data_IF_935141566217
#
_entry.id   IF_935141566217
#
_cell.length_a   1.000
_cell.length_b   1.000
_cell.length_c   1.000
_cell.angle_alpha   90.00
_cell.angle_beta   90.00
_cell.angle_gamma   90.00
#
_symmetry.space_group_name_H-M   'P 1'
#
loop_
_entity.id
_entity.type
_entity.pdbx_description
1 polymer ?
#
# COMPACT_ATOMS: atom_id res chain seq x y z
N UNK A 1 -34.64 18.06 29.27
CA UNK A 1 -33.86 18.62 30.02
C UNK A 1 -32.63 18.32 29.94
N UNK A 2 -31.51 18.69 29.03
CA UNK A 2 -30.29 18.27 28.63
C UNK A 2 -29.81 17.38 27.83
N UNK A 3 -30.48 17.55 26.76
CA UNK A 3 -29.23 17.38 25.08
C UNK A 3 -28.50 18.26 25.20
N UNK A 4 -27.17 17.85 26.13
CA UNK A 4 -25.99 18.77 25.38
C UNK A 4 -26.34 18.19 23.87
N UNK A 5 -26.14 18.59 23.17
CA UNK A 5 -25.32 18.66 21.47
C UNK A 5 -23.95 18.44 21.37
N UNK A 6 -23.67 17.08 21.81
CA UNK A 6 -22.50 17.11 21.78
C UNK A 6 -22.41 17.09 20.29
N UNK A 7 -21.61 18.24 19.73
CA UNK A 7 -21.16 18.45 18.26
C UNK A 7 -20.44 16.91 17.77
N UNK A 8 -21.06 16.81 16.38
CA UNK A 8 -20.62 15.35 16.13
C UNK A 8 -19.40 15.64 15.85
N UNK A 9 -18.35 15.20 16.27
CA UNK A 9 -16.40 14.97 16.47
C UNK A 9 -16.56 14.05 15.23
N UNK A 10 -15.57 14.31 14.23
CA UNK A 10 -15.09 13.50 13.62
C UNK A 10 -14.68 11.61 14.20
N UNK A 11 -14.43 11.71 15.12
CA UNK A 11 -14.58 10.44 16.34
C UNK A 11 -15.49 9.53 16.08
N UNK A 12 -17.14 10.68 16.22
CA UNK A 12 -18.23 9.82 16.10
C UNK A 12 -18.51 9.63 15.43
N UNK A 13 -18.21 9.82 13.98
CA UNK A 13 -18.67 9.50 12.77
C UNK A 13 -17.93 8.45 12.27
N UNK A 14 -16.42 8.27 12.48
CA UNK A 14 -15.40 7.12 12.54
C UNK A 14 -15.84 5.83 13.28
N UNK A 15 -16.15 6.19 14.63
CA UNK A 15 -16.73 5.09 15.33
C UNK A 15 -18.43 4.08 14.95
N UNK A 16 -19.25 5.45 14.10
CA UNK A 16 -19.90 4.88 13.48
C UNK A 16 -20.03 4.11 12.38
N UNK A 17 -19.58 4.54 11.37
CA UNK A 17 -18.75 3.77 10.45
C UNK A 17 -18.22 2.48 10.89
N UNK A 18 -17.30 2.28 11.70
CA UNK A 18 -16.75 1.14 12.01
C UNK A 18 -17.81 -0.17 12.68
N UNK A 19 -18.74 0.65 13.35
CA UNK A 19 -19.65 -0.54 13.95
C UNK A 19 -21.20 -0.61 13.00
N UNK A 20 -20.78 0.36 12.24
CA UNK A 20 -21.93 -0.29 10.75
C UNK A 20 -21.55 -1.17 9.92
N UNK A 21 -19.93 -1.37 9.64
CA UNK A 21 -19.31 -2.35 9.13
C UNK A 21 -19.50 -3.82 9.75
N UNK A 22 -19.03 -3.66 11.38
CA UNK A 22 -18.35 -4.86 12.41
C UNK A 22 -20.41 -5.44 12.51
N UNK A 23 -21.28 -4.43 12.27
CA UNK A 23 -22.61 -5.29 12.26
C UNK A 23 -22.96 -5.52 11.45
N UNK A 24 -22.40 -5.31 10.32
CA UNK A 24 -22.98 -6.02 8.69
C UNK A 24 -22.91 -7.44 8.58
N UNK A 25 -23.34 -8.15 7.33
CA UNK A 25 -22.99 -9.34 7.18
C UNK A 25 -22.08 -9.49 6.58
N UNK A 26 -21.94 -8.59 5.68
CA UNK A 26 -21.02 -7.69 4.57
C UNK A 26 -19.22 -7.88 5.33
N UNK A 27 -19.66 -7.60 6.49
CA UNK A 27 -18.42 -7.47 7.04
C UNK A 27 -17.81 -8.70 7.41
N UNK A 28 -18.57 -9.51 8.19
CA UNK A 28 -18.24 -10.83 8.10
C UNK A 28 -17.53 -11.78 7.01
N UNK A 29 -18.46 -11.89 6.10
CA UNK A 29 -18.26 -12.56 4.67
C UNK A 29 -16.89 -11.80 4.31
N UNK A 30 -16.54 -10.57 4.40
CA UNK A 30 -15.16 -9.94 3.48
C UNK A 30 -14.26 -10.50 4.31
N UNK A 31 -13.99 -10.42 5.60
CA UNK A 31 -12.85 -10.98 6.53
C UNK A 31 -12.39 -12.63 6.74
N UNK A 32 -14.23 -13.69 6.38
CA UNK A 32 -14.08 -14.70 6.25
C UNK A 32 -13.36 -15.30 5.17
N UNK A 33 -13.76 -14.47 3.85
CA UNK A 33 -13.17 -15.00 2.52
C UNK A 33 -11.63 -14.73 2.59
N UNK A 34 -11.45 -13.67 3.38
CA UNK A 34 -10.07 -13.18 2.94
C UNK A 34 -8.70 -14.08 3.95
N UNK A 35 -9.44 -14.60 5.40
CA UNK A 35 -8.74 -15.77 6.59
C UNK A 35 -8.47 -17.05 5.64
N UNK A 36 -9.86 -17.59 4.91
CA UNK A 36 -10.14 -18.70 4.36
C UNK A 36 -9.35 -19.06 3.20
N UNK A 37 -9.05 -17.65 2.60
CA UNK A 37 -8.13 -17.69 1.03
C UNK A 37 -6.82 -17.67 1.56
N UNK A 38 -6.45 -16.98 2.44
CA UNK A 38 -4.99 -16.57 2.61
C UNK A 38 -4.17 -18.12 3.58
N UNK A 39 -5.85 -18.80 4.21
CA UNK A 39 -5.45 -20.13 5.18
C UNK A 39 -5.17 -21.53 3.87
N UNK A 40 -6.15 -21.32 3.07
CA UNK A 40 -5.86 -22.38 2.13
C UNK A 40 -4.82 -22.27 0.73
N UNK A 41 -4.42 -21.11 0.50
CA UNK A 41 -3.60 -21.29 -0.18
C UNK A 41 -2.03 -21.14 0.07
N UNK A 42 -1.91 -20.34 1.69
CA UNK A 42 -0.94 -20.95 2.81
C UNK A 42 -0.36 -22.43 2.97
N UNK A 43 -1.35 -22.95 3.60
CA UNK A 43 -1.22 -24.03 4.51
C UNK A 43 -1.97 -25.34 3.36
N UNK A 44 -2.69 -25.29 2.71
CA UNK A 44 -3.29 -26.37 1.72
C UNK A 44 -2.98 -26.71 0.72
N UNK A 45 -3.08 -25.95 -0.58
CA UNK A 45 -2.70 -25.84 -1.70
C UNK A 45 -1.39 -25.87 -2.08
N UNK A 46 -1.10 -27.28 -2.81
CA UNK A 46 0.00 -27.40 -3.32
C UNK A 46 0.44 -26.27 -4.43
N UNK A 47 0.67 -24.99 -3.85
CA UNK A 47 0.98 -23.76 -4.93
C UNK A 47 2.49 -23.25 -4.66
N UNK A 48 2.80 -22.32 -5.26
CA UNK A 48 4.09 -21.66 -5.30
C UNK A 48 4.03 -20.83 -3.41
N UNK A 49 3.15 -20.47 -3.16
CA UNK A 49 2.24 -19.65 -1.83
C UNK A 49 2.48 -20.65 -0.49
N UNK A 50 2.77 -22.13 -1.09
CA UNK A 50 2.59 -22.95 0.49
C UNK A 50 4.11 -22.85 1.43
N UNK A 51 3.35 -22.61 2.45
CA UNK A 51 4.64 -22.32 3.16
C UNK A 51 5.54 -23.77 3.68
N UNK A 52 4.46 -24.87 3.55
CA UNK A 52 5.04 -25.75 3.82
C UNK A 52 5.79 -26.43 3.25
N UNK A 53 6.00 -26.31 1.79
CA UNK A 53 6.27 -26.82 0.84
C UNK A 53 7.32 -26.08 0.23
N UNK A 54 7.52 -24.89 0.42
CA UNK A 54 8.50 -24.34 0.29
C UNK A 54 9.89 -24.94 0.41
N UNK A 55 10.21 -25.25 2.34
CA UNK A 55 11.28 -25.35 2.70
C UNK A 55 11.58 -24.64 3.15
N UNK A 56 11.39 -23.15 3.31
CA UNK A 56 11.77 -22.17 4.18
C UNK A 56 10.58 -21.62 5.13
N UNK A 57 10.97 -21.27 5.90
CA UNK A 57 10.83 -20.52 7.87
C UNK A 57 10.26 -19.22 7.20
N UNK A 58 9.77 -18.58 6.60
CA UNK A 58 9.38 -17.41 5.82
C UNK A 58 7.89 -16.90 5.87
N UNK A 59 7.63 -15.87 5.58
CA UNK A 59 5.91 -15.42 5.36
C UNK A 59 6.12 -14.57 4.32
N UNK A 60 6.91 -14.95 3.41
CA UNK A 60 7.18 -14.14 2.11
C UNK A 60 5.93 -14.85 1.22
N UNK A 61 5.61 -15.67 1.35
CA UNK A 61 4.13 -16.00 0.64
C UNK A 61 3.04 -15.03 1.00
N UNK A 62 2.64 -14.97 2.02
CA UNK A 62 1.57 -14.27 2.61
C UNK A 62 1.87 -12.79 2.06
N UNK A 63 2.88 -12.26 2.32
CA UNK A 63 3.14 -10.92 1.58
C UNK A 63 3.22 -10.51 0.20
N UNK A 64 3.80 -11.26 -0.67
CA UNK A 64 3.25 -11.77 -2.49
C UNK A 64 1.90 -12.00 -2.16
N UNK A 65 0.77 -13.01 -1.84
CA UNK A 65 -0.70 -13.16 -1.66
C UNK A 65 -1.36 -12.40 -1.31
N UNK A 66 -1.27 -11.45 -0.46
CA UNK A 66 -2.11 -10.45 0.02
C UNK A 66 -2.49 -9.34 -0.50
N UNK A 67 -1.68 -9.10 -1.54
CA UNK A 67 -2.09 -7.76 -2.54
C UNK A 67 -2.58 -8.49 -3.20
N UNK A 68 -2.71 -9.58 -4.14
CA UNK A 68 -3.85 -9.77 -4.95
C UNK A 68 -5.28 -9.91 -4.32
N UNK A 69 -5.39 -10.53 -2.79
CA UNK A 69 -6.52 -10.54 -2.25
C UNK A 69 -7.13 -8.90 -2.02
N UNK A 70 -6.40 -7.84 -1.63
CA UNK A 70 -6.80 -6.77 -1.09
C UNK A 70 -7.18 -6.08 -2.62
N UNK A 71 -6.93 -6.00 -3.62
CA UNK A 71 -7.60 -6.01 -4.79
C UNK A 71 -8.84 -5.77 -4.94
N UNK A 72 -9.43 -7.27 -4.22
CA UNK A 72 -10.75 -7.17 -4.13
C UNK A 72 -11.53 -7.04 -2.80
N UNK A 73 -10.79 -7.10 -1.77
CA UNK A 73 -10.91 -7.10 -0.50
C UNK A 73 -11.65 -5.72 0.03
N UNK A 74 -10.27 -4.52 -0.49
CA UNK A 74 -10.84 -3.67 0.31
C UNK A 74 -11.83 -2.26 -0.89
N UNK A 75 -11.79 -2.51 -2.26
CA UNK A 75 -12.72 -2.35 -2.92
C UNK A 75 -13.98 -2.76 -2.24
N UNK A 76 -14.11 -3.78 -2.15
CA UNK A 76 -15.38 -4.67 -1.15
C UNK A 76 -16.03 -4.02 0.12
N UNK A 77 -15.07 -3.70 0.83
CA UNK A 77 -15.07 -2.95 2.46
C UNK A 77 -15.49 -1.49 1.59
N UNK A 78 -14.87 -0.26 0.80
CA UNK A 78 -15.10 0.68 0.72
C UNK A 78 -16.22 1.08 0.14
N UNK A 79 -16.62 0.64 -0.84
CA UNK A 79 -17.56 0.46 -1.73
C UNK A 79 -18.76 1.28 -1.35
N UNK A 80 -19.29 0.90 -0.18
CA UNK A 80 -20.23 1.29 0.75
C UNK A 80 -20.04 2.76 1.11
N UNK A 81 -19.02 3.60 1.28
CA UNK A 81 -18.51 4.07 2.03
C UNK A 81 -18.88 5.85 1.44
N UNK A 82 -19.58 6.35 0.47
CA UNK A 82 -20.25 7.43 0.13
C UNK A 82 -20.98 7.21 -0.94
N UNK A 83 -20.90 5.56 -1.84
CA UNK A 83 -22.22 5.18 -2.89
C UNK A 83 -23.25 5.11 -2.22
N UNK A 84 -23.52 4.64 -0.62
CA UNK A 84 -24.66 4.41 -0.20
C UNK A 84 -25.44 5.73 0.30
N UNK A 85 -24.77 6.43 0.58
CA UNK A 85 -25.38 7.81 0.77
C UNK A 85 -25.66 8.80 -0.12
N UNK A 86 -25.27 8.79 -1.46
CA UNK A 86 -25.99 9.30 -2.47
C UNK A 86 -26.93 8.79 -3.00
N UNK A 87 -27.05 7.34 -2.91
CA UNK A 87 -28.28 6.12 -3.17
C UNK A 87 -29.35 6.42 -2.56
N UNK A 88 -29.17 6.34 -1.02
CA UNK A 88 -30.17 7.26 -0.24
C UNK A 88 -30.60 8.56 0.02
N UNK A 89 -29.71 9.25 -0.59
CA UNK A 89 -29.91 10.94 -0.15
C UNK A 89 -29.60 11.81 1.21
N UNK A 90 -28.80 11.06 1.81
CA UNK A 90 -28.11 10.75 2.93
C UNK A 90 -26.91 11.88 3.26
N UNK A 91 -26.54 11.66 2.26
CA UNK A 91 -25.57 12.63 1.82
C UNK A 91 -25.23 13.91 1.99
N UNK A 92 -26.34 14.58 2.05
CA UNK A 92 -26.52 15.98 1.86
C UNK A 92 -26.54 16.44 3.67
N UNK A 93 -27.91 15.42 4.43
CA UNK A 93 -27.60 15.26 5.99
C UNK A 93 -26.02 15.85 6.71
N UNK A 94 -25.29 14.55 5.62
CA UNK A 94 -23.62 14.50 6.33
C UNK A 94 -23.11 15.85 6.07
N UNK A 95 -23.01 16.44 4.80
CA UNK A 95 -22.91 17.59 4.69
C UNK A 95 -23.08 18.86 4.85
N UNK A 96 -24.38 18.81 5.85
CA UNK A 96 -25.15 20.27 6.50
C UNK A 96 -24.12 19.57 7.85
N UNK A 97 -23.24 18.93 8.36
CA UNK A 97 -23.21 19.03 9.98
C UNK A 97 -21.83 19.80 10.00
N UNK A 98 -21.68 20.26 11.21
CA UNK A 98 -20.63 21.24 11.12
C UNK A 98 -19.47 20.28 11.19
N UNK A 99 -18.64 19.78 10.10
CA UNK A 99 -17.75 19.16 9.81
C UNK A 99 -17.26 19.44 8.78
N UNK A 100 -16.04 19.28 8.22
CA UNK A 100 -15.19 19.82 7.26
C UNK A 100 -15.35 18.88 6.20
N UNK A 101 -15.23 18.85 5.15
CA UNK A 101 -14.97 17.75 3.69
C UNK A 101 -14.65 16.55 4.44
N UNK A 102 -12.77 17.43 4.40
CA UNK A 102 -11.93 16.67 4.62
C UNK A 102 -11.98 15.62 6.13
N UNK A 103 -12.52 16.14 6.84
CA UNK A 103 -13.08 15.22 8.08
C UNK A 103 -13.94 14.23 7.93
N UNK A 104 -14.49 14.88 7.16
CA UNK A 104 -16.01 13.47 6.86
C UNK A 104 -15.13 12.04 5.40
N UNK A 105 -14.03 12.91 4.91
CA UNK A 105 -13.44 11.74 3.99
C UNK A 105 -12.77 10.89 4.82
N UNK A 106 -11.92 11.73 6.04
CA UNK A 106 -10.45 10.72 6.77
C UNK A 106 -11.52 10.43 8.08
N UNK A 107 -12.38 10.37 8.55
CA UNK A 107 -13.37 9.67 9.33
C UNK A 107 -13.84 8.12 8.78
N UNK A 108 -14.25 8.40 7.03
CA UNK A 108 -14.61 7.32 6.19
C UNK A 108 -13.51 6.24 6.20
N UNK A 109 -12.32 7.23 5.80
CA UNK A 109 -11.37 6.70 5.33
C UNK A 109 -9.99 5.88 6.48
N UNK A 110 -10.04 6.25 7.68
CA UNK A 110 -9.46 5.36 8.55
C UNK A 110 -10.31 4.65 9.34
N UNK A 111 -11.57 4.83 8.99
CA UNK A 111 -12.77 3.93 9.41
C UNK A 111 -12.39 2.27 8.28
N UNK A 112 -11.89 2.55 7.24
CA UNK A 112 -11.99 1.47 6.35
C UNK A 112 -10.69 0.95 6.92
N UNK A 113 -9.47 1.56 6.87
CA UNK A 113 -7.81 1.23 7.40
C UNK A 113 -8.06 0.74 8.40
N UNK A 114 -8.54 0.77 9.54
CA UNK A 114 -8.43 0.15 10.64
C UNK A 114 -9.88 -1.44 10.58
N UNK A 115 -10.44 -1.55 9.97
CA UNK A 115 -10.93 -2.76 9.62
C UNK A 115 -10.32 -3.66 8.64
N UNK A 116 -9.45 -3.09 7.63
CA UNK A 116 -8.54 -3.93 7.11
C UNK A 116 -7.50 -4.18 8.05
N UNK A 117 -6.74 -3.59 9.13
CA UNK A 117 -5.37 -3.95 9.79
C UNK A 117 -6.15 -4.71 10.76
N UNK A 118 -8.11 -4.86 11.58
CA UNK A 118 -8.52 -6.09 12.07
C UNK A 118 -8.46 -7.26 11.07
N UNK A 119 -8.58 -6.96 10.16
CA UNK A 119 -8.56 -8.45 9.15
C UNK A 119 -7.00 -8.91 9.36
N UNK A 120 -6.08 -8.22 9.43
CA UNK A 120 -4.43 -8.45 9.65
C UNK A 120 -4.08 -9.25 10.50
N UNK A 121 -5.04 -9.20 11.58
CA UNK A 121 -4.49 -9.48 13.04
C UNK A 121 -4.22 -10.87 13.18
N UNK A 122 -5.71 -11.46 12.74
CA UNK A 122 -5.36 -12.94 12.63
C UNK A 122 -4.08 -13.65 12.14
N UNK A 123 -3.49 -12.90 10.83
CA UNK A 123 -2.04 -13.59 10.27
C UNK A 123 -1.49 -13.27 11.11
N UNK A 124 -1.32 -12.97 12.42
CA UNK A 124 -0.01 -13.02 13.19
C UNK A 124 -0.06 -14.63 13.84
N UNK A 125 -1.22 -14.65 13.74
CA UNK A 125 -0.88 -16.27 14.24
C UNK A 125 -0.14 -17.16 13.53
N UNK A 126 -0.20 -17.32 11.62
CA UNK A 126 0.77 -17.48 10.88
C UNK A 126 2.31 -17.27 11.27
N UNK A 127 2.47 -16.13 11.69
CA UNK A 127 4.13 -16.39 12.12
C UNK A 127 4.62 -16.74 13.54
N UNK A 128 3.65 -17.15 14.68
CA UNK A 128 3.56 -17.44 15.68
C UNK A 128 4.18 -19.46 15.51
N UNK A 129 2.91 -19.71 14.28
CA UNK A 129 3.20 -21.25 13.75
C UNK A 129 4.39 -21.48 12.73
N UNK A 130 5.10 -20.80 12.06
CA UNK A 130 6.10 -20.94 11.33
C UNK A 130 7.18 -20.79 12.54
N UNK A 131 7.01 -19.91 13.36
CA UNK A 131 8.37 -19.66 14.44
C UNK A 131 8.55 -20.86 14.99
N UNK A 132 7.67 -21.74 15.39
CA UNK A 132 7.21 -23.09 16.19
C UNK A 132 7.58 -24.38 15.11
N UNK A 133 7.53 -24.18 13.95
CA UNK A 133 7.93 -25.28 13.03
C UNK A 133 9.35 -25.12 12.18
N UNK A 134 9.66 -24.40 12.53
CA UNK A 134 11.05 -23.88 11.85
C UNK A 134 12.06 -24.63 12.89
N UNK A 135 13.41 -24.91 12.12
CA UNK A 135 14.47 -26.04 12.74
C UNK A 135 15.85 -25.25 12.12
N UNK A 136 16.11 -24.57 12.93
CA UNK A 136 16.13 -24.39 14.91
C UNK A 136 14.73 -23.85 14.60
N UNK A 137 14.31 -23.96 15.96
CA UNK A 137 13.17 -23.10 16.70
C UNK A 137 13.65 -21.71 16.41
N UNK A 138 12.51 -20.61 15.85
CA UNK A 138 12.77 -19.15 15.49
C UNK A 138 13.89 -18.24 15.00
N UNK A 139 14.16 -19.74 13.63
CA UNK A 139 14.98 -19.06 12.92
C UNK A 139 13.74 -18.37 11.55
N UNK A 140 13.01 -17.15 12.27
CA UNK A 140 12.42 -16.47 10.87
C UNK A 140 12.97 -15.28 11.37
N UNK A 141 13.11 -14.62 10.18
CA UNK A 141 13.70 -13.09 10.34
C UNK A 141 12.15 -12.59 10.57
N UNK A 142 12.62 -12.28 12.08
CA UNK A 142 11.56 -11.09 12.63
C UNK A 142 11.67 -9.45 12.24
N UNK A 143 12.39 -9.42 11.58
CA UNK A 143 13.08 -7.79 11.23
C UNK A 143 11.97 -7.98 10.29
N UNK A 144 12.43 -8.63 9.31
CA UNK A 144 11.93 -8.43 7.50
C UNK A 144 10.52 -8.79 8.09
N UNK A 145 10.14 -9.75 8.32
CA UNK A 145 8.48 -9.70 8.63
C UNK A 145 7.86 -8.65 9.31
N UNK A 146 8.52 -7.88 10.37
CA UNK A 146 7.70 -6.19 10.57
C UNK A 146 7.65 -5.77 9.17
N UNK A 147 8.63 -5.21 9.07
CA UNK A 147 8.62 -4.37 7.68
C UNK A 147 7.90 -4.97 6.67
N UNK A 148 7.67 -5.75 6.41
CA UNK A 148 6.75 -6.55 5.71
C UNK A 148 5.11 -5.78 5.44
N UNK A 149 4.94 -6.17 7.07
CA UNK A 149 3.51 -6.21 7.66
C UNK A 149 3.45 -4.62 7.28
N UNK A 150 4.69 -3.30 7.60
CA UNK A 150 4.42 -2.44 7.42
C UNK A 150 4.20 -1.48 6.32
N UNK A 151 4.81 -2.19 5.08
CA UNK A 151 4.34 -2.71 4.14
C UNK A 151 3.28 -2.77 3.32
N UNK A 152 2.91 -4.03 3.94
CA UNK A 152 0.90 -4.11 3.29
C UNK A 152 0.24 -3.16 4.28
N UNK A 153 0.46 -2.79 5.18
CA UNK A 153 -0.35 -1.77 5.77
C UNK A 153 -0.10 -0.47 5.02
N UNK A 154 1.00 0.09 4.69
CA UNK A 154 0.64 1.05 3.64
C UNK A 154 0.36 0.87 2.71
N UNK A 155 0.19 -0.23 1.78
CA UNK A 155 -0.55 -1.33 0.44
C UNK A 155 -1.29 -0.56 0.70
N UNK A 156 -2.40 -1.09 1.89
CA UNK A 156 -3.83 -1.26 2.41
C UNK A 156 -4.52 0.03 2.54
N UNK A 157 -3.49 1.38 3.13
CA UNK A 157 -3.70 2.82 2.96
C UNK A 157 -4.15 3.39 1.65
N UNK A 158 -3.07 3.03 0.55
CA UNK A 158 -3.37 3.46 -0.82
C UNK A 158 -4.21 3.02 -1.18
N UNK A 159 -4.83 1.58 -0.82
CA UNK A 159 -6.00 0.68 -1.85
C UNK A 159 -7.45 1.48 -1.29
N UNK A 160 -7.12 1.72 0.35
CA UNK A 160 -8.74 1.84 1.16
C UNK A 160 -8.69 3.94 0.17
N UNK A 161 -7.80 4.51 0.45
CA UNK A 161 -8.02 6.20 -0.41
C UNK A 161 -8.84 6.07 -1.76
N UNK A 162 -8.17 4.80 -2.44
CA UNK A 162 -8.30 4.54 -3.65
C UNK A 162 -10.08 4.25 -4.04
N UNK A 163 -10.15 2.83 -3.15
CA UNK A 163 -11.78 2.95 -2.92
C UNK A 163 -12.54 3.59 -2.79
N UNK A 164 -12.52 4.80 -1.68
CA UNK A 164 -12.98 5.79 -1.24
C UNK A 164 -13.59 6.39 -2.35
N UNK A 165 -12.61 7.01 -3.19
CA UNK A 165 -12.51 7.66 -4.69
C UNK A 165 -13.41 7.11 -5.54
N UNK A 166 -13.15 5.83 -5.30
CA UNK A 166 -14.52 5.46 -6.27
C UNK A 166 -15.91 5.43 -6.21
N UNK A 167 -16.01 4.71 -4.44
CA UNK A 167 -17.15 4.97 -3.67
C UNK A 167 -17.99 6.53 -4.19
N UNK A 168 -16.74 7.38 -4.18
CA UNK A 168 -16.83 9.07 -4.15
C UNK A 168 -17.92 9.21 -5.50
N UNK A 169 -17.56 9.07 -6.62
CA UNK A 169 -17.53 8.63 -7.64
C UNK A 169 -19.27 8.30 -8.32
N UNK A 170 -19.26 7.16 -8.00
CA UNK A 170 -20.78 6.71 -8.05
C UNK A 170 -21.47 6.56 -6.65
N UNK A 171 -22.72 6.21 -7.36
CA UNK A 171 -24.54 6.43 -6.59
C UNK A 171 -24.44 4.36 -6.31
N UNK A 172 -24.16 3.81 -7.10
CA UNK A 172 -24.38 2.29 -7.00
C UNK A 172 -22.78 1.82 -6.59
N UNK A 173 -23.05 0.97 -5.31
CA UNK A 173 -22.26 0.30 -4.64
C UNK A 173 -21.35 -0.90 -5.73
N UNK A 174 -22.17 -1.44 -6.97
CA UNK A 174 -21.59 -2.22 -7.49
C UNK A 174 -20.55 -1.70 -8.53
N UNK A 175 -20.96 -0.56 -8.57
CA UNK A 175 -20.24 0.27 -10.23
C UNK A 175 -18.86 0.78 -9.23
N UNK A 176 -19.10 0.99 -7.73
CA UNK A 176 -18.37 1.19 -6.89
C UNK A 176 -16.72 0.66 -6.82
N UNK A 177 -17.18 -0.56 -6.54
CA UNK A 177 -17.17 -1.76 -6.01
C UNK A 177 -15.71 -2.17 -7.61
N UNK A 178 -16.28 -2.32 -8.43
CA UNK A 178 -15.36 -2.48 -10.24
C UNK A 178 -14.92 -1.18 -10.14
N UNK A 179 -15.43 -0.31 -10.05
CA UNK A 179 -14.28 0.76 -10.47
C UNK A 179 -13.12 1.36 -9.35
N UNK A 180 -13.38 0.80 -8.27
CA UNK A 180 -12.41 0.94 -6.83
C UNK A 180 -11.21 -0.94 -7.45
N UNK A 181 -11.77 -1.63 -7.58
CA UNK A 181 -11.02 -3.16 -8.57
C UNK A 181 -10.54 -2.92 -9.39
N UNK A 182 -10.61 -1.60 -10.92
CA UNK A 182 -10.21 -1.35 -11.64
C UNK A 182 -8.54 -0.65 -11.40
N UNK A 183 -8.92 0.69 -10.49
CA UNK A 183 -8.99 1.30 -10.15
C UNK A 183 -7.24 1.06 -9.38
N UNK A 184 -7.52 0.26 -8.01
CA UNK A 184 -6.42 -0.90 -7.29
C UNK A 184 -5.83 -1.00 -8.39
N UNK A 185 -6.26 -2.62 -9.16
CA UNK A 185 -5.29 -3.13 -10.47
C UNK A 185 -4.71 -2.02 -10.84
N UNK A 186 -5.08 -1.32 -11.63
CA UNK A 186 -4.52 -0.40 -12.61
C UNK A 186 -3.20 0.41 -12.09
N UNK A 187 -3.30 1.40 -10.54
CA UNK A 187 -2.26 2.08 -10.12
C UNK A 187 -1.55 0.66 -8.92
N UNK A 188 -1.58 -0.09 -8.57
CA UNK A 188 -0.75 -1.59 -8.70
C UNK A 188 0.01 -2.07 -9.46
N UNK A 189 -0.70 -3.19 -10.25
CA UNK A 189 0.08 -3.33 -11.60
C UNK A 189 0.23 -2.75 -12.94
N UNK A 190 -0.58 -1.46 -13.07
CA UNK A 190 -1.08 -1.40 -14.50
C UNK A 190 0.27 -1.03 -14.84
N UNK A 191 1.15 0.16 -14.19
CA UNK A 191 2.02 0.68 -14.61
C UNK A 191 3.47 -0.24 -14.73
N UNK A 192 3.86 -1.33 -14.07
CA UNK A 192 4.66 -2.38 -14.33
C UNK A 192 4.44 -3.09 -15.56
N UNK A 193 3.47 -3.50 -15.75
CA UNK A 193 2.75 -4.31 -16.57
C UNK A 193 3.22 -3.14 -18.23
N UNK A 194 2.87 -1.46 -17.96
CA UNK A 194 3.57 -0.90 -19.15
C UNK A 194 4.76 -0.59 -19.51
N UNK A 195 5.95 -0.43 -18.09
CA UNK A 195 7.24 -0.15 -18.19
C UNK A 195 7.99 -1.88 -18.53
N UNK A 196 6.90 -3.01 -18.37
CA UNK A 196 7.45 -3.96 -19.08
C UNK A 196 7.68 -4.62 -20.08
N UNK A 197 6.96 -3.93 -21.25
CA UNK A 197 6.87 -3.87 -22.23
C UNK A 197 7.51 -3.26 -23.28
N UNK A 198 8.67 -2.49 -22.12
CA UNK A 198 9.71 -1.68 -23.21
C UNK A 198 8.98 -0.39 -24.34
N UNK A 199 7.83 0.12 -24.09
CA UNK A 199 7.28 0.74 -25.25
C UNK A 199 7.86 2.27 -25.29
N UNK A 200 8.21 2.75 -24.14
CA UNK A 200 8.57 4.00 -24.14
C UNK A 200 9.70 4.05 -23.71
N UNK A 201 10.79 3.22 -24.37
CA UNK A 201 11.96 3.27 -24.26
C UNK A 201 12.73 3.93 -23.03
N UNK A 202 13.49 4.80 -22.61
CA UNK A 202 14.27 5.67 -21.77
C UNK A 202 13.01 5.60 -20.34
N UNK A 203 12.15 6.10 -20.32
CA UNK A 203 11.50 6.27 -19.78
C UNK A 203 10.62 5.16 -18.94
N UNK A 204 10.66 3.94 -19.63
CA UNK A 204 10.12 2.65 -18.66
C UNK A 204 10.06 2.40 -17.35
N UNK A 205 11.41 3.15 -17.05
CA UNK A 205 11.29 3.46 -15.27
C UNK A 205 10.73 4.11 -14.79
N UNK A 206 10.44 5.20 -15.05
CA UNK A 206 9.80 6.63 -14.78
C UNK A 206 8.17 5.92 -14.63
N UNK A 207 8.13 5.36 -15.48
CA UNK A 207 6.36 4.97 -15.01
C UNK A 207 6.42 3.93 -14.59
N UNK A 208 7.53 2.71 -14.24
CA UNK A 208 7.16 1.86 -13.06
C UNK A 208 7.58 2.12 -11.93
N UNK A 209 8.42 3.11 -11.47
CA UNK A 209 8.73 3.77 -10.55
C UNK A 209 6.89 4.52 -9.89
N UNK A 210 5.77 5.08 -10.75
CA UNK A 210 4.64 5.35 -10.68
C UNK A 210 4.09 4.49 -10.09
N UNK A 211 3.89 3.03 -10.09
CA UNK A 211 3.43 2.16 -9.55
C UNK A 211 3.48 1.94 -8.28
N UNK A 212 2.60 1.00 -7.58
CA UNK A 212 2.46 1.02 -6.15
C UNK A 212 3.65 -0.66 -6.26
N UNK A 213 3.90 -1.18 -7.14
CA UNK A 213 4.11 -2.58 -6.97
C UNK A 213 5.66 -2.79 -6.65
N UNK A 214 6.05 -1.62 -7.13
CA UNK A 214 8.09 -1.05 -7.38
C UNK A 214 7.98 -0.97 -5.81
N UNK A 215 7.29 -0.08 -4.97
CA UNK A 215 7.54 0.37 -3.58
C UNK A 215 7.06 -0.28 -2.79
N UNK A 216 6.00 -1.36 -3.35
CA UNK A 216 6.06 -2.25 -1.98
C UNK A 216 6.56 -3.79 -2.03
N UNK A 217 7.35 -3.74 -2.93
CA UNK A 217 7.88 -5.10 -3.54
C UNK A 217 9.57 -4.69 -2.55
N UNK A 218 9.74 -3.53 -2.77
CA UNK A 218 10.30 -2.73 -1.91
C UNK A 218 10.81 -2.87 -0.20
N UNK A 219 9.46 -2.64 0.27
CA UNK A 219 9.65 -2.66 1.54
C UNK A 219 8.84 -4.41 2.09
N UNK A 220 8.38 -5.35 1.03
CA UNK A 220 8.21 -6.25 1.24
C UNK A 220 8.80 -7.37 1.88
N UNK A 221 10.01 -6.60 1.18
CA UNK A 221 11.75 -7.62 1.79
C UNK A 221 12.14 -7.45 3.00
N UNK A 222 11.51 -5.94 4.01
CA UNK A 222 12.20 -5.42 5.41
C UNK A 222 12.62 -4.44 4.47
N UNK A 223 13.07 -3.88 4.26
CA UNK A 223 13.84 -2.55 3.82
C UNK A 223 13.15 -1.28 3.60
N UNK A 224 12.82 -0.72 4.69
CA UNK A 224 11.90 1.05 4.51
C UNK A 224 12.73 2.25 4.08
N UNK A 225 12.55 2.48 3.11
CA UNK A 225 13.07 3.02 2.45
C UNK A 225 12.38 4.96 2.48
N UNK A 226 12.60 6.19 2.58
CA UNK A 226 11.80 7.19 3.11
C UNK A 226 11.22 7.48 1.62
N UNK A 227 12.02 7.15 0.33
CA UNK A 227 11.28 7.35 -1.07
C UNK A 227 9.49 6.67 -0.91
N UNK A 228 9.99 5.26 -0.16
CA UNK A 228 8.38 4.48 -0.63
C UNK A 228 7.50 5.06 0.19
N UNK A 229 7.68 5.57 1.88
CA UNK A 229 7.17 5.99 2.08
C UNK A 229 6.55 7.41 2.46
N UNK A 230 7.25 8.03 1.42
CA UNK A 230 6.54 9.58 0.98
C UNK A 230 5.75 9.25 -0.41
N UNK A 231 6.14 8.22 -1.02
CA UNK A 231 5.63 8.28 -2.03
C UNK A 231 3.86 7.29 -2.01
N UNK A 232 3.69 6.53 -0.71
CA UNK A 232 2.17 5.83 -0.23
C UNK A 232 1.56 7.27 0.45
N UNK A 233 2.34 7.74 1.25
CA UNK A 233 1.65 8.87 1.46
C UNK A 233 0.92 9.80 0.58
N UNK A 234 1.76 10.01 -0.75
CA UNK A 234 0.89 10.93 -1.32
C UNK A 234 0.18 10.28 -2.32
N UNK A 235 0.38 8.87 -2.73
CA UNK A 235 -1.02 8.08 -3.14
C UNK A 235 -2.59 8.54 -2.04
N UNK A 236 -2.10 8.46 -0.91
CA UNK A 236 -3.30 8.72 -0.01
C UNK A 236 -3.63 9.80 -0.44
N UNK A 237 -2.58 11.01 0.25
CA UNK A 237 -3.33 12.59 -0.42
C UNK A 237 -3.78 13.20 -1.68
N UNK A 238 -3.89 12.14 -2.83
CA UNK A 238 -3.79 12.30 -4.08
C UNK A 238 -5.48 12.14 -4.25
N UNK A 239 -5.63 10.74 -3.69
CA UNK A 239 -6.80 9.75 -3.61
C UNK A 239 -7.68 11.37 -2.21
N UNK A 240 -7.39 10.98 -1.32
CA UNK A 240 -8.24 12.12 -0.73
C UNK A 240 -8.15 13.48 -1.43
N UNK A 241 -7.45 14.33 -1.46
CA UNK A 241 -7.67 15.74 -2.71
C UNK A 241 -9.04 14.99 -3.89
N UNK A 242 -8.94 14.12 -4.83
CA UNK A 242 -9.59 13.69 -5.80
C UNK A 242 -11.11 13.97 -5.19
N UNK A 243 -11.06 12.59 -3.86
CA UNK A 243 -12.47 12.40 -3.50
C UNK A 243 -13.30 13.72 -2.90
N UNK A 244 -12.60 14.68 -1.76
CA UNK A 244 -12.90 15.98 -2.03
C UNK A 244 -13.43 16.89 -3.28
N UNK A 245 -12.38 16.70 -3.77
CA UNK A 245 -13.06 17.77 -5.55
C UNK A 245 -14.30 16.54 -5.76
N UNK A 246 -14.97 15.92 -5.87
CA UNK A 246 -15.85 14.91 -6.11
C UNK A 246 -16.90 15.37 -5.29
N UNK A 247 -16.46 15.40 -4.17
CA UNK A 247 -17.41 15.94 -2.72
C UNK A 247 -18.01 17.05 -2.92
N UNK A 248 -17.09 18.38 -3.44
CA UNK A 248 -17.79 19.85 -3.46
C UNK A 248 -17.84 20.25 -4.90
N UNK A 249 -17.69 19.24 -6.12
CA UNK A 249 -18.84 19.95 -7.45
C UNK A 249 -19.67 20.63 -7.06
N UNK A 250 -20.39 20.62 -6.29
CA UNK A 250 -21.61 21.84 -6.36
C UNK A 250 -20.98 23.26 -6.10
N UNK A 251 -19.70 23.67 -5.27
CA UNK A 251 -19.11 24.72 -4.91
C UNK A 251 -18.29 24.98 -6.15
N UNK A 252 -18.05 26.55 -6.26
CA UNK A 252 -17.10 27.08 -7.08
C UNK A 252 -16.00 26.92 -6.50
N UNK A 253 -15.22 25.67 -6.39
CA UNK A 253 -14.21 25.37 -5.82
C UNK A 253 -12.70 25.99 -6.42
N UNK A 254 -11.75 26.67 -6.04
CA UNK A 254 -10.52 26.37 -6.16
C UNK A 254 -9.99 25.44 -7.07
N UNK A 255 -9.96 25.34 -7.66
CA UNK A 255 -9.21 24.50 -8.69
C UNK A 255 -7.54 24.91 -9.19
N UNK A 256 -7.43 26.13 -8.93
CA UNK A 256 -6.49 26.12 -8.41
C UNK A 256 -5.51 25.91 -6.94
N UNK A 257 -6.37 26.05 -6.01
CA UNK A 257 -5.88 25.67 -4.73
C UNK A 257 -5.56 23.97 -5.14
N UNK A 258 -6.75 22.78 -6.27
CA UNK A 258 -6.32 21.66 -5.85
C UNK A 258 -4.85 21.51 -7.01
N UNK A 259 -4.99 21.80 -7.89
CA UNK A 259 -3.46 22.24 -8.83
C UNK A 259 -2.16 22.20 -7.84
N UNK A 260 -2.29 23.67 -6.82
CA UNK A 260 -1.09 23.90 -6.20
C UNK A 260 -1.01 22.76 -5.04
N UNK A 261 -1.71 21.93 -4.75
CA UNK A 261 -1.85 20.94 -4.02
C UNK A 261 -1.46 19.50 -4.38
N UNK A 262 -1.71 19.40 -5.71
CA UNK A 262 -0.89 17.81 -6.52
C UNK A 262 -0.02 18.65 -6.59
N UNK A 263 0.94 19.98 -7.18
CA UNK A 263 2.06 20.32 -7.80
C UNK A 263 2.81 20.04 -6.22
N UNK A 264 2.29 20.70 -5.50
CA UNK A 264 3.41 20.16 -3.89
C UNK A 264 3.55 18.87 -3.80
N UNK A 265 2.58 17.59 -3.99
CA UNK A 265 2.83 16.48 -4.06
C UNK A 265 3.72 16.05 -4.35
N UNK A 266 3.70 16.47 -5.96
CA UNK A 266 4.61 15.93 -6.86
C UNK A 266 5.71 16.49 -6.75
N UNK A 267 6.38 17.70 -6.49
CA UNK A 267 7.43 18.00 -5.51
C UNK A 267 7.98 17.41 -4.82
N UNK A 268 7.42 17.06 -3.95
CA UNK A 268 7.50 16.32 -2.21
C UNK A 268 8.64 15.19 -2.78
N UNK A 269 7.73 14.46 -4.05
CA UNK A 269 8.02 13.21 -4.43
C UNK A 269 9.71 13.46 -5.26
N UNK A 270 9.86 14.69 -5.65
CA UNK A 270 10.68 14.81 -6.94
C UNK A 270 12.11 14.49 -5.57
N UNK A 271 11.42 15.74 -4.67
CA UNK A 271 12.98 15.96 -4.17
C UNK A 271 13.26 15.23 -2.61
N UNK A 272 12.25 13.75 -2.67
CA UNK A 272 12.22 12.35 -1.91
C UNK A 272 13.25 11.66 -2.33
N UNK A 273 13.17 12.06 -3.94
CA UNK A 273 14.58 10.79 -4.75
C UNK A 273 16.00 11.58 -4.28
N UNK A 274 16.63 12.88 -3.93
CA UNK A 274 17.07 13.35 -4.35
C UNK A 274 18.20 12.51 -2.58
N UNK A 275 16.85 12.93 -1.32
CA UNK A 275 17.93 12.79 -0.23
C UNK A 275 17.12 11.52 0.37
N UNK A 276 17.65 10.07 0.37
CA UNK A 276 16.58 9.24 1.22
C UNK A 276 17.05 8.86 2.31
N UNK A 277 16.56 8.08 3.13
CA UNK A 277 17.23 7.31 4.45
C UNK A 277 16.59 5.96 4.46
N UNK A 278 17.49 4.87 4.42
CA UNK A 278 17.23 3.59 4.08
C UNK A 278 17.14 2.71 5.36
N UNK A 279 16.34 1.70 5.89
CA UNK A 279 16.12 1.70 7.08
C UNK A 279 16.27 -0.29 6.93
N UNK A 280 17.15 -0.93 6.99
CA UNK A 280 17.01 -2.19 6.78
C UNK A 280 16.42 -2.88 7.54
N UNK A 281 15.66 -3.68 8.55
CA UNK A 281 15.18 -4.19 9.48
C UNK A 281 15.28 -5.47 9.64
N UNK A 282 15.65 -5.93 8.27
CA UNK A 282 16.38 -7.80 8.12
C UNK A 282 17.22 -8.03 9.36
N UNK A 283 16.82 -9.36 10.20
CA UNK A 283 17.70 -9.59 11.65
C UNK A 283 19.34 -9.97 10.94
N UNK A 284 19.68 -10.26 9.58
CA UNK A 284 20.99 -9.84 9.16
C UNK A 284 21.08 -8.99 8.63
N UNK A 285 20.49 -8.27 8.62
CA UNK A 285 20.82 -6.45 7.20
C UNK A 285 21.75 -6.77 6.18
N UNK A 286 20.86 -7.86 5.02
CA UNK A 286 20.42 -8.44 4.30
C UNK A 286 20.43 -7.14 3.35
N UNK A 287 20.82 -6.39 2.73
CA UNK A 287 20.27 -5.45 2.21
C UNK A 287 20.94 -3.86 2.56
N UNK A 288 22.09 -3.89 3.59
CA UNK A 288 22.98 -2.98 4.20
C UNK A 288 24.26 -3.53 4.21
N UNK A 289 25.82 -3.15 3.69
CA UNK A 289 27.01 -3.23 3.60
C UNK A 289 27.31 -3.23 5.24
N UNK A 290 27.65 -5.01 5.45
CA UNK A 290 28.61 -4.93 6.72
C UNK A 290 29.97 -3.91 7.39
N UNK A 291 29.21 -3.21 8.86
CA UNK A 291 30.47 -2.41 8.81
C UNK A 291 31.85 -2.89 8.84
N UNK A 292 32.02 -4.13 8.71
CA UNK A 292 33.37 -4.77 8.03
C UNK A 292 33.97 -3.91 6.52
N UNK A 293 32.94 -4.39 5.71
CA UNK A 293 33.05 -4.21 4.57
C UNK A 293 32.86 -2.13 4.26
N UNK A 294 32.20 -1.68 5.24
CA UNK A 294 32.19 -0.55 4.86
C UNK A 294 33.92 0.47 5.39
N UNK A 295 34.50 0.06 6.33
CA UNK A 295 35.67 0.29 7.18
C UNK A 295 36.60 -0.20 6.16
N UNK A 296 36.43 -1.52 5.18
CA UNK A 296 37.61 -1.48 4.81
C UNK A 296 37.77 -0.84 3.40
N UNK A 297 36.70 -0.56 2.82
CA UNK A 297 36.65 0.27 2.08
C UNK A 297 36.55 2.01 2.12
N UNK A 298 36.59 2.13 3.06
CA UNK A 298 36.76 3.99 3.49
C UNK A 298 38.32 3.56 4.11
N UNK A 299 38.95 2.54 4.71
CA UNK A 299 40.45 2.80 5.10
C UNK A 299 41.29 1.64 4.84
N UNK A 300 40.89 1.10 3.60
CA UNK A 300 41.82 0.24 3.30
C UNK A 300 42.01 -0.22 1.65
N UNK A 301 40.87 0.52 1.15
CA UNK A 301 41.13 0.83 -0.18
C UNK A 301 42.27 1.98 -0.78
N UNK A 302 43.42 1.72 -1.17
CA UNK A 302 44.16 2.80 -1.43
C UNK A 302 44.35 3.02 -3.03
N UNK A 303 43.38 2.21 -3.52
CA UNK A 303 43.65 1.91 -5.39
C UNK A 303 41.96 1.92 -5.69
N UNK A 304 42.19 2.43 -7.00
CA UNK A 304 40.47 2.95 -7.60
C UNK A 304 39.85 1.30 -7.82
N UNK A 305 38.92 0.96 -7.79
CA UNK A 305 38.09 -0.23 -8.29
C UNK A 305 37.78 -0.26 -9.65
N UNK A 306 37.71 -0.75 -9.97
CA UNK A 306 37.12 -0.79 -11.47
C UNK A 306 36.36 -1.56 -11.66
N UNK A 307 34.82 -1.50 -11.43
CA UNK A 307 34.09 -3.09 -11.90
C UNK A 307 33.62 -2.66 -13.69
N UNK A 308 34.05 -3.87 -14.20
CA UNK A 308 33.83 -4.48 -15.68
C UNK A 308 31.78 -4.89 -15.10
N UNK A 309 30.89 -4.07 -16.03
CA UNK A 309 29.73 -5.01 -16.03
C UNK A 309 29.35 -5.05 -17.46
N UNK A 310 29.64 -6.34 -18.09
CA UNK A 310 29.41 -7.04 -18.95
C UNK A 310 27.59 -7.17 -19.49
N UNK A 311 26.84 -6.07 -18.93
CA UNK A 311 24.99 -6.25 -19.30
C UNK A 311 24.93 -4.71 -20.24
N UNK A 312 25.42 -5.11 -21.36
CA UNK A 312 25.31 -4.42 -22.28
C UNK A 312 24.38 -4.52 -23.86
N UNK A 313 24.28 -3.67 -24.39
CA UNK A 313 23.27 -3.39 -25.98
C UNK A 313 21.70 -3.75 -25.49
N UNK A 314 20.47 -3.76 -26.24
CA UNK A 314 19.43 -4.29 -26.18
C UNK A 314 18.46 -5.33 -25.14
N UNK A 315 19.05 -5.15 -23.88
CA UNK A 315 18.48 -6.34 -22.67
C UNK A 315 17.75 -6.28 -22.52
N UNK A 316 16.84 -7.27 -22.30
CA UNK A 316 15.08 -7.13 -21.87
C UNK A 316 15.02 -6.42 -20.59
N UNK A 317 13.76 -6.11 -20.36
CA UNK A 317 13.47 -5.35 -19.40
C UNK A 317 13.92 -5.34 -17.67
N UNK A 318 13.87 -6.49 -17.39
CA UNK A 318 14.57 -7.27 -15.65
C UNK A 318 16.02 -7.10 -16.27
N UNK A 319 16.60 -6.94 -16.88
CA UNK A 319 18.26 -7.25 -17.09
C UNK A 319 18.58 -6.02 -16.84
N UNK A 320 17.95 -5.04 -17.86
CA UNK A 320 17.96 -3.24 -17.56
C UNK A 320 17.90 -2.91 -15.84
N UNK A 321 17.22 -3.44 -15.66
CA UNK A 321 16.59 -3.22 -13.91
C UNK A 321 18.18 -3.42 -12.95
N UNK A 322 18.48 -4.73 -13.56
CA UNK A 322 19.83 -5.46 -12.92
C UNK A 322 21.10 -4.04 -13.04
N UNK A 323 21.09 -3.92 -14.51
CA UNK A 323 22.17 -3.03 -14.78
C UNK A 323 21.66 -1.63 -14.06
N UNK A 324 20.65 -0.68 -13.73
CA UNK A 324 20.44 0.12 -13.09
C UNK A 324 20.68 0.19 -11.45
N UNK A 325 20.31 -1.40 -11.24
CA UNK A 325 20.11 -1.41 -9.80
C UNK A 325 22.10 -1.37 -9.00
N UNK A 326 22.99 -1.80 -9.93
CA UNK A 326 24.35 -1.44 -10.26
C UNK A 326 25.08 -0.93 -10.20
N UNK A 327 24.36 -0.16 -11.16
CA UNK A 327 24.84 1.24 -11.48
C UNK A 327 24.27 2.02 -10.48
N UNK A 328 23.13 2.10 -9.75
CA UNK A 328 22.87 3.24 -8.20
C UNK A 328 23.35 2.84 -6.92
N UNK A 329 24.01 1.84 -6.49
CA UNK A 329 24.71 1.39 -5.66
C UNK A 329 26.41 1.31 -6.00
N UNK A 330 26.88 1.70 -7.05
CA UNK A 330 28.34 2.27 -7.45
C UNK A 330 28.45 4.08 -7.22
N UNK A 331 27.44 4.58 -6.65
CA UNK A 331 27.75 6.22 -5.62
C UNK A 331 27.81 6.39 -4.53
#
# INVERSE_FOLDING_TARGET
MLFLLKTPSMLALLLKEIRGFLSSLIGYIVISVFLLLMGLFIWVFSTPFNILESGFADLDPLFNLAPLVFLFLIPAITMRSFAEEKRTGTIELLLTRPLSDVQIILAKYFAGLLLVLFTLLPTLLYYYTINQLGDPKGNVDTGGMWGSYLGLTMLSASFVSIGIFASAISQNQIISFILGVFLCFFVYLGFDFMGSYSIFGSFDSVIRDLGIYEHYHSISRGVIDSRDVIYFVSVVIVFVLLTRLVLESRKKIHRLQLVINLAIVLVVNILGTFGFFRLDLTQEKRHSLADATISFVENRLEDVITFQIYLTGELPADLKRIEREIKEKQI
#
